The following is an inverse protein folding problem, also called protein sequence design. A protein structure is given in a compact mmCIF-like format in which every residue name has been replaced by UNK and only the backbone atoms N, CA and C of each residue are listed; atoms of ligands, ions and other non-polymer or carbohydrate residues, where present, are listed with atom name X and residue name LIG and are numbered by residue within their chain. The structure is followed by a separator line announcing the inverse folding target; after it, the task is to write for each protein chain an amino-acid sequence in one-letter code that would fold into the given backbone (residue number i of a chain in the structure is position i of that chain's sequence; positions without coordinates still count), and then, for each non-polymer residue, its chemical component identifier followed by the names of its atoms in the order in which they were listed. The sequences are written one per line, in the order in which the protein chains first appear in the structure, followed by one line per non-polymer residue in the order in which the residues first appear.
data_IF_328312214275
#
_entry.id   IF_328312214275
#
_cell.length_a   1.000
_cell.length_b   1.000
_cell.length_c   1.000
_cell.angle_alpha   90.00
_cell.angle_beta   90.00
_cell.angle_gamma   90.00
#
_symmetry.space_group_name_H-M   'P 1'
#
loop_
_entity.id
_entity.type
_entity.pdbx_description
1 polymer ?
#
# COMPACT_ATOMS: atom_id res chain seq x y z
N UNK A 1 -15.14 3.51 0.89
CA UNK A 1 -15.49 2.46 0.40
C UNK A 1 -14.68 1.21 1.13
N UNK A 2 -15.58 0.51 1.81
CA UNK A 2 -15.11 -0.87 2.74
C UNK A 2 -15.11 -1.56 1.77
N UNK A 3 -13.54 -2.11 1.16
CA UNK A 3 -13.31 -3.41 0.01
C UNK A 3 -13.93 -4.40 0.82
N UNK A 4 -14.98 -4.77 0.35
CA UNK A 4 -15.70 -6.22 0.92
C UNK A 4 -14.89 -7.48 0.88
N UNK A 5 -14.04 -7.36 -0.38
CA UNK A 5 -13.17 -8.93 -0.94
C UNK A 5 -12.23 -9.15 0.07
N UNK A 6 -11.10 -8.23 1.00
CA UNK A 6 -10.21 -8.12 1.52
C UNK A 6 -10.64 -9.03 3.08
N UNK A 7 -11.99 -8.40 3.66
CA UNK A 7 -12.80 -8.14 4.56
C UNK A 7 -13.04 -10.22 4.88
N UNK A 8 -13.84 -10.36 3.80
CA UNK A 8 -14.47 -11.50 3.71
C UNK A 8 -13.13 -13.10 3.55
N UNK A 9 -12.03 -12.44 2.67
CA UNK A 9 -10.67 -13.18 2.82
C UNK A 9 -10.39 -13.70 4.56
N UNK A 10 -9.91 -12.37 4.55
CA UNK A 10 -9.77 -12.11 5.99
C UNK A 10 -10.70 -13.38 7.52
N UNK A 11 -11.96 -13.51 7.12
CA UNK A 11 -12.82 -13.52 7.92
C UNK A 11 -12.95 -15.37 7.71
N UNK A 12 -12.38 -15.73 6.51
CA UNK A 12 -12.02 -17.08 6.22
C UNK A 12 -10.72 -17.62 6.89
N UNK A 13 -10.01 -16.79 6.23
CA UNK A 13 -8.82 -17.46 7.51
C UNK A 13 -8.91 -17.68 8.71
N UNK A 14 -9.68 -16.35 9.07
CA UNK A 14 -9.94 -16.20 10.66
C UNK A 14 -10.59 -17.32 11.48
N UNK A 15 -11.61 -18.43 10.39
CA UNK A 15 -12.29 -19.16 10.83
C UNK A 15 -11.60 -20.60 10.44
N UNK A 16 -10.58 -20.36 9.81
CA UNK A 16 -9.89 -21.83 9.25
C UNK A 16 -8.48 -22.01 10.09
N UNK A 17 -8.36 -20.97 11.27
CA UNK A 17 -7.28 -20.77 11.98
C UNK A 17 -5.82 -20.95 11.29
N UNK A 18 -5.84 -20.41 10.05
CA UNK A 18 -4.54 -19.36 9.47
C UNK A 18 -4.12 -18.18 9.27
N UNK A 19 -3.10 -18.33 10.60
CA UNK A 19 -2.60 -17.04 10.79
C UNK A 19 -1.55 -16.90 9.78
N UNK A 20 -1.29 -17.21 8.85
CA UNK A 20 -0.45 -16.84 8.05
C UNK A 20 -1.05 -16.08 6.83
N UNK A 21 -2.54 -16.38 6.39
CA UNK A 21 -3.24 -16.29 5.42
C UNK A 21 -4.12 -14.95 6.05
N UNK A 22 -4.36 -14.96 7.37
CA UNK A 22 -4.95 -13.84 7.73
C UNK A 22 -3.96 -12.26 7.97
N UNK A 23 -2.57 -12.68 8.40
CA UNK A 23 -1.59 -11.91 8.48
C UNK A 23 -1.34 -11.09 6.73
N UNK A 24 -0.93 -12.42 5.97
CA UNK A 24 -0.84 -11.11 4.54
C UNK A 24 -2.16 -10.82 3.65
N UNK A 25 -3.37 -11.60 4.29
CA UNK A 25 -4.25 -10.35 3.46
C UNK A 25 -4.85 -8.98 4.85
N UNK A 26 -4.32 -9.09 5.93
CA UNK A 26 -4.27 -8.08 6.56
C UNK A 26 -2.90 -6.81 6.10
N UNK A 27 -2.02 -6.96 5.60
CA UNK A 27 -0.20 -6.42 4.88
C UNK A 27 -1.43 -6.22 3.58
N UNK A 28 -2.09 -6.17 2.69
CA UNK A 28 -2.40 -6.33 1.36
C UNK A 28 -3.77 -5.29 1.66
N UNK A 29 -4.67 -5.66 2.45
CA UNK A 29 -5.77 -4.94 2.85
C UNK A 29 -5.13 -3.43 3.29
N UNK A 30 -4.60 -3.46 4.00
CA UNK A 30 -3.59 -2.27 4.76
C UNK A 30 -3.15 -1.40 3.74
N UNK A 31 -2.40 -1.88 2.49
CA UNK A 31 -1.53 -1.48 1.46
C UNK A 31 -2.82 -0.89 0.11
N UNK A 32 -3.91 -1.57 0.25
CA UNK A 32 -4.97 -1.02 -0.68
C UNK A 32 -5.65 0.08 -0.28
N UNK A 33 -5.76 0.81 0.76
CA UNK A 33 -6.16 1.49 1.62
C UNK A 33 -4.90 2.95 1.08
N UNK A 34 -3.83 2.73 1.43
CA UNK A 34 -2.71 3.54 1.21
C UNK A 34 -2.35 4.21 -0.51
N UNK A 35 -2.91 3.12 -1.34
CA UNK A 35 -2.94 2.91 -2.82
C UNK A 35 -4.53 4.17 -3.35
N UNK A 36 -5.51 3.67 -2.74
CA UNK A 36 -6.66 4.37 -3.10
C UNK A 36 -6.72 5.71 -3.52
N UNK A 37 -5.95 6.58 -2.07
CA UNK A 37 -5.60 8.27 -2.22
C UNK A 37 -4.64 8.00 -3.53
N UNK A 38 -3.80 7.38 -3.38
CA UNK A 38 -2.74 7.85 -4.74
C UNK A 38 -3.30 7.79 -5.94
N UNK A 39 -4.00 7.14 -6.10
CA UNK A 39 -4.59 6.77 -7.55
C UNK A 39 -5.83 7.87 -7.70
N UNK A 40 -6.83 8.15 -6.82
CA UNK A 40 -7.40 9.22 -6.64
C UNK A 40 -6.78 10.41 -6.76
N UNK A 41 -5.66 11.05 -6.48
CA UNK A 41 -4.42 12.04 -6.98
C UNK A 41 -4.27 12.00 -8.31
N UNK A 42 -4.10 11.04 -8.69
CA UNK A 42 -3.01 10.86 -10.03
C UNK A 42 -4.24 10.98 -10.80
N UNK A 43 -5.35 10.46 -10.78
CA UNK A 43 -5.99 11.07 -11.87
C UNK A 43 -7.24 12.32 -11.53
N UNK A 44 -6.83 13.18 -10.32
CA UNK A 44 -7.32 14.30 -10.03
C UNK A 44 -6.07 15.07 -11.07
N UNK A 45 -4.99 14.76 -11.05
CA UNK A 45 -3.90 15.55 -11.91
C UNK A 45 -4.16 15.10 -12.76
N UNK A 46 -4.41 14.23 -13.66
CA UNK A 46 -4.52 13.89 -15.21
C UNK A 46 -5.63 14.57 -15.79
N UNK A 47 -7.02 14.44 -15.12
CA UNK A 47 -8.20 15.48 -15.24
C UNK A 47 -8.04 16.88 -15.53
N UNK A 48 -7.10 17.44 -14.40
CA UNK A 48 -6.79 18.92 -14.46
C UNK A 48 -4.91 19.13 -15.62
N UNK A 49 -5.01 18.01 -16.09
CA UNK A 49 -3.42 18.40 -17.05
C UNK A 49 -2.29 18.63 -15.99
N UNK A 50 -2.23 18.03 -15.17
CA UNK A 50 -1.24 18.97 -13.64
C UNK A 50 -0.39 17.15 -13.92
N UNK A 51 -0.07 16.30 -14.67
CA UNK A 51 0.54 15.41 -14.16
C UNK A 51 1.57 15.54 -14.11
N UNK A 52 2.64 16.67 -14.79
CA UNK A 52 3.82 17.01 -14.04
C UNK A 52 3.69 17.18 -12.90
N UNK A 53 3.21 17.19 -11.68
CA UNK A 53 3.12 17.49 -10.59
C UNK A 53 2.82 15.94 -9.69
N UNK A 54 2.72 15.05 -9.99
CA UNK A 54 3.01 13.54 -9.62
C UNK A 54 4.21 12.96 -9.07
N UNK A 55 4.59 12.46 -7.98
CA UNK A 55 5.77 11.98 -7.48
C UNK A 55 6.43 11.46 -8.83
N UNK A 56 7.98 11.78 -8.70
CA UNK A 56 8.93 11.13 -9.40
C UNK A 56 9.36 9.97 -9.42
N UNK A 57 9.00 9.57 -7.70
CA UNK A 57 9.50 8.51 -7.02
C UNK A 57 8.58 8.10 -5.78
N UNK A 58 8.35 6.33 -5.99
CA UNK A 58 7.69 5.45 -5.07
C UNK A 58 8.60 4.76 -4.33
N UNK A 59 8.43 5.10 -2.84
CA UNK A 59 9.20 3.94 -1.92
C UNK A 59 8.11 2.84 -1.47
N UNK A 60 8.23 1.58 -2.01
CA UNK A 60 8.29 0.48 -1.82
C UNK A 60 8.10 -0.46 -0.32
N UNK A 61 7.83 -1.01 0.81
CA UNK A 61 7.94 -1.93 0.96
C UNK A 61 8.29 -3.34 0.98
N UNK A 62 9.35 -3.88 1.22
CA UNK A 62 9.51 -5.47 0.53
C UNK A 62 8.68 -6.19 1.02
N UNK A 63 7.64 -6.30 2.52
CA UNK A 63 7.50 -7.08 3.21
C UNK A 63 5.87 -7.30 3.00
N UNK A 64 5.27 -6.20 3.01
CA UNK A 64 3.85 -5.73 3.05
C UNK A 64 3.48 -5.09 2.01
N UNK A 65 4.02 -4.25 1.04
CA UNK A 65 3.75 -3.69 0.00
C UNK A 65 3.35 -2.08 -0.04
N UNK A 66 3.64 -1.25 1.18
CA UNK A 66 3.30 -0.14 1.70
C UNK A 66 3.83 0.71 0.91
N UNK A 67 2.76 1.38 0.13
CA UNK A 67 3.89 2.51 -0.34
C UNK A 67 3.79 3.93 -0.40
N UNK A 68 4.61 4.79 -0.14
CA UNK A 68 4.95 6.13 0.27
C UNK A 68 5.44 7.02 -1.53
N UNK A 69 4.71 7.68 -1.85
CA UNK A 69 4.98 8.83 -2.16
C UNK A 69 5.93 10.33 -2.18
N UNK A 70 6.64 9.75 -0.91
CA UNK A 70 7.57 10.85 -0.22
C UNK A 70 8.34 10.04 0.91
N UNK A 71 9.15 10.78 1.26
CA UNK A 71 9.78 10.00 2.59
C UNK A 71 8.97 9.47 3.87
N UNK A 72 9.28 8.41 3.45
CA UNK A 72 8.73 6.85 4.92
C UNK A 72 9.31 7.48 6.64
N UNK A 73 8.22 7.10 7.13
CA UNK A 73 8.89 7.03 8.38
C UNK A 73 10.31 6.32 8.51
N UNK A 74 10.84 6.10 9.49
CA UNK A 74 11.48 5.14 10.41
C UNK A 74 11.15 3.71 10.28
N UNK A 75 9.91 3.44 10.29
CA UNK A 75 9.66 1.90 10.76
C UNK A 75 8.35 2.49 9.14
N UNK A 76 8.00 0.94 8.58
CA UNK A 76 6.71 0.50 8.18
C UNK A 76 5.36 0.80 9.43
N UNK A 77 4.68 1.22 8.94
CA UNK A 77 3.15 1.88 9.31
C UNK A 77 2.58 0.76 9.53
N UNK A 78 2.69 -0.63 8.48
CA UNK A 78 1.80 -2.12 8.50
C UNK A 78 2.89 -3.05 9.16
N UNK A 79 3.63 -2.97 8.27
CA UNK A 79 5.19 -4.34 9.02
C UNK A 79 5.79 -3.96 9.99
N UNK A 80 6.29 -3.28 10.15
CA UNK A 80 7.47 -2.13 11.26
C UNK A 80 8.77 -2.36 10.39
N UNK A 81 9.07 -2.61 9.35
CA UNK A 81 10.37 -3.18 8.21
C UNK A 81 10.90 -1.79 8.27
N UNK A 82 12.27 -1.84 8.82
CA UNK A 82 12.94 -0.96 8.93
C UNK A 82 12.96 -0.21 7.51
N UNK A 83 13.21 1.53 7.09
CA UNK A 83 12.92 2.41 5.72
C UNK A 83 14.01 2.06 5.20
N UNK A 84 15.40 2.07 5.69
CA UNK A 84 16.19 1.32 4.92
C UNK A 84 16.02 0.18 3.80
N UNK A 85 15.51 -0.65 3.95
CA UNK A 85 14.94 -1.89 3.51
C UNK A 85 13.71 -1.32 1.81
N UNK A 86 13.78 0.19 2.02
CA UNK A 86 12.47 0.19 1.07
C UNK A 86 13.30 0.12 -0.23
N UNK A 87 12.41 -0.21 -1.76
CA UNK A 87 12.09 -0.28 -2.76
C UNK A 87 12.23 0.92 -2.98
N UNK A 88 13.16 1.55 -3.82
CA UNK A 88 13.04 2.71 -4.43
C UNK A 88 12.60 2.41 -6.07
N UNK A 89 11.30 2.98 -6.61
CA UNK A 89 10.47 3.28 -7.34
C UNK A 89 10.83 4.21 -8.52
N UNK A 90 11.51 4.76 -9.35
CA UNK A 90 12.15 5.88 -10.38
C UNK A 90 12.07 5.82 -11.60
N UNK A 91 12.19 4.75 -12.35
CA UNK A 91 12.14 4.63 -13.55
C UNK A 91 10.68 3.59 -14.09
N UNK A 92 10.38 3.48 -15.30
CA UNK A 92 9.31 2.65 -15.91
C UNK A 92 10.21 1.94 -16.81
#
# INVERSE_FOLDING_TARGET
MKSRRCTEFMTAANSADNQLALTSLNYAYRTEQRHKPLYEQALAALQNNQAATLPGQYLVCPTCGNTYDAAPPKRCRISMTPNERFIKINSL
#
